data_IF_568049324655
#
_entry.id   IF_568049324655
#
_cell.length_a   1.000
_cell.length_b   1.000
_cell.length_c   1.000
_cell.angle_alpha   90.00
_cell.angle_beta   90.00
_cell.angle_gamma   90.00
#
_symmetry.space_group_name_H-M   'P 1'
#
loop_
_entity.id
_entity.type
_entity.pdbx_description
1 polymer ?
#
# COMPACT_ATOMS: atom_id res chain seq x y z
N UNK A 1 -12.77 16.96 -17.98
CA UNK A 1 -11.80 15.34 -18.27
C UNK A 1 -10.75 15.83 -17.89
N UNK A 2 -9.80 15.95 -16.47
CA UNK A 2 -8.43 16.34 -16.79
C UNK A 2 -7.68 15.43 -17.48
N UNK A 3 -6.91 15.77 -18.24
CA UNK A 3 -5.73 15.27 -19.33
C UNK A 3 -5.00 14.37 -18.12
N UNK A 4 -4.48 13.04 -18.20
CA UNK A 4 -3.22 12.42 -17.88
C UNK A 4 -2.11 12.88 -17.38
N UNK A 5 -1.68 13.83 -18.94
CA UNK A 5 -0.30 14.26 -18.87
C UNK A 5 -0.32 15.71 -17.75
N UNK A 6 -1.98 16.50 -17.19
CA UNK A 6 -1.44 17.17 -16.21
C UNK A 6 -1.23 16.92 -14.70
N UNK A 7 -1.70 15.16 -14.78
CA UNK A 7 -1.29 14.62 -13.42
C UNK A 7 0.09 14.71 -12.85
N UNK A 8 0.78 14.23 -14.03
CA UNK A 8 2.66 13.82 -14.04
C UNK A 8 3.24 15.36 -14.14
N UNK A 9 2.88 16.48 -14.20
CA UNK A 9 3.64 17.89 -13.89
C UNK A 9 3.62 18.53 -12.51
N UNK A 10 2.72 18.01 -11.75
CA UNK A 10 2.76 18.47 -10.33
C UNK A 10 4.08 17.83 -9.41
N UNK A 11 4.57 16.95 -9.78
CA UNK A 11 6.10 16.04 -9.47
C UNK A 11 7.02 17.75 -9.18
N UNK A 12 6.74 18.48 -8.24
CA UNK A 12 7.94 19.35 -7.97
C UNK A 12 9.18 18.64 -7.91
N UNK A 13 9.99 19.64 -8.96
CA UNK A 13 11.59 18.76 -8.85
C UNK A 13 11.78 19.55 -7.44
N UNK A 14 12.64 18.95 -6.98
CA UNK A 14 13.45 18.72 -5.73
C UNK A 14 12.87 18.76 -4.57
N UNK A 15 11.95 17.33 -4.34
CA UNK A 15 11.57 16.91 -3.43
C UNK A 15 12.91 16.26 -2.85
N UNK A 16 13.22 16.57 -1.23
CA UNK A 16 14.30 15.65 -0.53
C UNK A 16 13.14 15.08 0.38
N UNK A 17 13.31 14.33 1.42
CA UNK A 17 12.63 13.12 1.98
C UNK A 17 12.60 14.30 3.35
N UNK A 18 13.56 15.18 3.61
CA UNK A 18 13.51 15.69 5.16
C UNK A 18 12.28 16.87 4.88
N UNK A 19 11.76 17.09 3.86
CA UNK A 19 11.27 18.19 3.31
C UNK A 19 9.28 17.48 3.71
N UNK A 20 9.23 16.02 3.25
CA UNK A 20 8.34 14.97 3.26
C UNK A 20 8.11 14.64 5.22
N UNK A 21 8.94 14.62 6.00
CA UNK A 21 8.83 14.26 6.71
C UNK A 21 8.17 15.71 7.28
N UNK A 22 8.61 16.71 7.47
CA UNK A 22 8.19 17.90 8.05
C UNK A 22 6.74 18.34 7.65
N UNK A 23 6.52 17.78 6.71
CA UNK A 23 5.17 18.16 5.57
C UNK A 23 4.25 17.34 6.49
N UNK A 24 4.33 16.40 6.74
CA UNK A 24 3.55 15.64 7.43
C UNK A 24 3.62 15.15 9.09
N UNK A 25 4.18 15.46 9.84
CA UNK A 25 4.54 15.13 11.06
C UNK A 25 5.05 14.14 11.34
N UNK A 26 5.41 13.42 11.07
CA UNK A 26 6.24 12.00 11.10
C UNK A 26 7.32 11.97 11.98
N UNK A 27 6.98 11.26 13.65
CA UNK A 27 8.08 11.85 14.34
C UNK A 27 9.47 10.96 13.64
N UNK A 28 9.93 11.28 13.32
CA UNK A 28 11.66 10.85 13.55
C UNK A 28 12.51 10.53 14.18
N UNK A 29 12.61 9.60 14.59
CA UNK A 29 14.00 9.37 15.88
C UNK A 29 14.83 9.52 15.24
N UNK A 30 15.97 11.15 15.03
CA UNK A 30 16.74 11.20 14.37
C UNK A 30 17.04 10.63 13.05
N UNK A 31 16.44 12.37 12.29
CA UNK A 31 17.06 11.71 10.92
C UNK A 31 18.49 11.24 10.66
N UNK A 32 19.01 11.62 11.64
CA UNK A 32 20.88 11.19 11.38
C UNK A 32 21.50 9.98 11.96
N UNK A 33 20.99 9.39 12.36
CA UNK A 33 20.31 7.78 12.66
C UNK A 33 19.82 7.24 11.23
N UNK A 34 19.62 7.55 10.27
CA UNK A 34 19.00 6.69 9.36
C UNK A 34 20.08 6.18 8.27
N UNK A 35 19.89 5.30 7.95
CA UNK A 35 20.94 4.65 6.79
C UNK A 35 20.90 5.05 5.26
N UNK A 36 22.00 6.37 5.55
CA UNK A 36 22.04 7.18 4.20
C UNK A 36 21.75 6.50 2.52
N UNK A 37 21.65 4.89 2.53
CA UNK A 37 21.28 3.96 1.27
C UNK A 37 20.32 4.21 1.38
N UNK A 38 19.44 3.88 2.00
CA UNK A 38 17.39 4.38 2.22
C UNK A 38 17.21 5.54 1.26
N UNK A 39 17.62 6.43 2.10
CA UNK A 39 17.59 8.12 1.87
C UNK A 39 17.79 7.81 0.27
N UNK A 40 18.80 7.76 -0.28
CA UNK A 40 19.52 8.03 -1.25
C UNK A 40 18.40 6.90 -2.64
N UNK A 41 18.22 5.91 -2.06
CA UNK A 41 17.31 5.15 -3.15
C UNK A 41 15.73 5.75 -3.12
N UNK A 42 15.10 6.27 -2.10
CA UNK A 42 13.83 6.98 -1.78
C UNK A 42 14.11 8.08 -2.44
N UNK A 43 14.74 8.87 -2.41
CA UNK A 43 14.75 10.25 -3.07
C UNK A 43 15.18 10.10 -4.53
N UNK A 44 15.83 8.86 -5.64
CA UNK A 44 15.83 8.82 -6.66
C UNK A 44 14.57 8.62 -6.66
N UNK A 45 13.89 7.47 -6.52
CA UNK A 45 12.13 7.41 -6.71
C UNK A 45 11.78 9.03 -6.39
N UNK A 46 11.77 9.86 -5.53
CA UNK A 46 10.82 11.05 -5.89
C UNK A 46 11.22 11.69 -7.30
N UNK A 47 12.70 11.51 -7.23
CA UNK A 47 12.68 12.59 -8.74
C UNK A 47 12.51 11.82 -9.49
N UNK A 48 13.12 10.50 -10.13
CA UNK A 48 12.73 9.62 -11.48
C UNK A 48 11.04 8.78 -11.45
N UNK A 49 10.62 8.76 -10.30
CA UNK A 49 9.27 7.63 -10.45
C UNK A 49 9.65 6.78 -11.00
N UNK A 50 10.66 6.03 -10.56
CA UNK A 50 11.08 4.56 -11.42
C UNK A 50 12.23 4.49 -10.04
N UNK A 51 12.06 3.17 -9.98
CA UNK A 51 13.56 2.61 -9.42
C UNK A 51 13.88 1.12 -10.24
N UNK A 52 14.97 0.53 -10.25
CA UNK A 52 15.65 -0.41 -10.75
C UNK A 52 15.20 -1.62 -9.28
N UNK A 53 14.83 -3.07 -9.80
CA UNK A 53 14.44 -4.09 -8.93
C UNK A 53 15.50 -4.25 -7.79
N UNK A 54 16.97 -4.21 -8.38
CA UNK A 54 17.60 -4.23 -7.23
C UNK A 54 17.86 -3.14 -5.98
N UNK A 55 17.32 -1.96 -6.55
CA UNK A 55 16.90 -0.89 -5.19
C UNK A 55 15.60 -1.28 -4.33
N UNK A 56 14.45 -1.97 -5.44
CA UNK A 56 13.21 -2.51 -4.81
C UNK A 56 13.33 -3.44 -3.89
N UNK A 57 14.45 -4.77 -4.18
CA UNK A 57 14.98 -5.52 -3.26
C UNK A 57 15.71 -5.41 -2.06
N UNK A 58 16.50 -4.01 -2.18
CA UNK A 58 16.80 -3.36 -1.30
C UNK A 58 16.04 -2.95 -0.18
N UNK A 59 15.21 -2.09 -0.35
CA UNK A 59 14.26 -1.51 0.21
C UNK A 59 13.04 -2.61 0.72
N UNK A 60 13.07 -4.03 0.79
CA UNK A 60 12.09 -4.69 1.50
C UNK A 60 13.07 -5.11 2.86
N UNK A 61 14.30 -4.60 2.30
CA UNK A 61 15.08 -5.20 3.70
C UNK A 61 15.29 -4.57 4.77
N UNK A 62 14.38 -3.08 4.77
CA UNK A 62 14.44 -1.57 5.90
C UNK A 62 14.02 -2.06 7.05
N UNK A 63 14.97 -2.01 8.02
CA UNK A 63 15.19 -2.17 9.45
C UNK A 63 13.70 -1.23 9.73
N UNK A 64 12.85 -2.27 10.46
CA UNK A 64 11.20 -1.48 11.45
C UNK A 64 11.74 -0.02 11.67
N UNK A 65 12.49 0.03 11.96
CA UNK A 65 13.09 1.71 13.06
C UNK A 65 13.09 2.79 11.95
N UNK A 66 13.31 2.37 10.87
CA UNK A 66 13.42 3.28 9.05
C UNK A 66 12.13 3.19 8.32
N UNK A 67 11.30 2.29 8.62
CA UNK A 67 9.99 1.62 8.03
C UNK A 67 9.06 3.44 7.93
N UNK A 68 9.20 4.17 8.70
CA UNK A 68 8.28 5.60 8.54
C UNK A 68 8.96 6.12 7.27
N UNK A 69 10.56 6.06 7.19
CA UNK A 69 10.63 6.45 5.69
C UNK A 69 10.20 6.00 4.48
N UNK A 70 10.02 5.01 4.01
CA UNK A 70 9.13 3.99 3.19
C UNK A 70 7.83 4.68 3.16
N UNK A 71 7.04 4.88 4.19
CA UNK A 71 5.45 5.33 4.69
C UNK A 71 5.24 6.69 3.97
N UNK A 72 6.43 7.69 4.33
CA UNK A 72 6.29 8.82 3.87
C UNK A 72 6.08 9.29 2.76
N UNK A 73 7.43 8.21 1.78
CA UNK A 73 7.23 8.24 0.93
C UNK A 73 6.00 7.50 -0.56
N UNK A 74 5.55 6.41 0.56
CA UNK A 74 4.71 6.16 -0.12
C UNK A 74 3.04 6.84 0.03
N UNK A 75 3.06 7.50 1.10
CA UNK A 75 2.02 8.39 1.34
C UNK A 75 2.22 9.69 0.65
N UNK A 76 3.23 10.23 0.27
CA UNK A 76 3.09 11.82 -0.93
C UNK A 76 3.32 11.42 -1.94
N UNK A 77 3.15 9.82 -2.50
CA UNK A 77 2.82 9.71 -3.93
C UNK A 77 1.50 9.08 -4.40
N UNK A 78 0.89 8.48 -2.87
CA UNK A 78 -0.74 8.15 -2.97
C UNK A 78 -1.20 9.82 -3.09
N UNK A 79 -0.76 10.72 -2.30
CA UNK A 79 -1.43 11.88 -1.91
C UNK A 79 -0.98 12.70 -3.34
N UNK A 80 -0.16 12.52 -4.44
CA UNK A 80 -0.01 13.10 -5.60
C UNK A 80 -0.64 12.43 -6.85
N UNK A 81 -1.37 11.10 -6.75
CA UNK A 81 -1.96 10.23 -7.48
C UNK A 81 -3.21 10.66 -7.39
N UNK A 82 -3.71 10.43 -6.08
CA UNK A 82 -5.15 9.62 -5.82
C UNK A 82 -5.90 11.21 -4.99
N UNK A 83 -5.00 11.88 -4.69
CA UNK A 83 -4.79 13.14 -3.47
C UNK A 83 -5.72 12.51 -2.27
N UNK A 84 -6.62 13.22 -1.58
CA UNK A 84 -7.36 12.55 -0.09
C UNK A 84 -8.57 11.92 -0.50
N UNK A 85 -8.92 11.81 -1.70
CA UNK A 85 -9.51 10.89 -2.15
C UNK A 85 -9.92 9.00 -1.37
N UNK A 86 -10.40 9.07 -1.08
CA UNK A 86 -10.85 7.34 -0.45
C UNK A 86 -12.44 6.85 -0.65
N UNK A 87 -12.06 5.88 -1.77
CA UNK A 87 -12.77 5.26 -2.15
C UNK A 87 -13.47 4.10 -1.43
N UNK A 88 -14.98 3.37 -1.46
CA UNK A 88 -15.47 2.65 -0.55
C UNK A 88 -16.57 2.18 -1.68
N UNK A 89 -16.61 0.27 -1.20
CA UNK A 89 -17.62 0.00 -1.87
C UNK A 89 -18.88 -0.44 -1.16
N UNK A 90 -19.84 0.22 -1.18
CA UNK A 90 -21.01 -0.40 -0.50
C UNK A 90 -22.05 -2.02 -0.79
N UNK A 91 -20.48 -2.46 -0.46
CA UNK A 91 -21.01 -4.29 -1.21
C UNK A 91 -21.51 -4.77 0.59
N UNK A 92 -22.85 -5.74 0.40
CA UNK A 92 -22.91 -6.83 1.44
C UNK A 92 -22.31 -7.93 0.94
N UNK A 93 -21.64 -8.45 1.88
CA UNK A 93 -21.09 -10.34 1.22
C UNK A 93 -22.28 -11.07 1.72
N UNK A 94 -23.12 -11.98 1.39
CA UNK A 94 -23.84 -12.66 1.39
C UNK A 94 -23.52 -13.84 1.40
N UNK A 95 -22.80 -15.10 2.08
CA UNK A 95 -22.04 -16.01 1.75
C UNK A 95 -23.56 -17.23 1.83
N UNK A 96 -23.55 -17.72 0.93
CA UNK A 96 -24.79 -18.36 0.36
C UNK A 96 -23.92 -20.23 0.69
N UNK A 97 -22.80 -20.17 0.71
CA UNK A 97 -22.14 -21.36 0.62
C UNK A 97 -21.01 -21.52 0.99
N UNK A 98 -20.22 -21.97 1.99
CA UNK A 98 -19.09 -22.99 2.05
C UNK A 98 -18.06 -23.93 1.05
N UNK A 99 -19.44 -24.45 0.22
CA UNK A 99 -18.67 -25.52 -0.43
C UNK A 99 -17.77 -24.61 -1.89
N UNK A 100 -16.32 -25.00 -2.37
CA UNK A 100 -15.44 -24.70 -3.04
C UNK A 100 -15.41 -26.16 -3.31
N UNK A 101 -14.91 -25.90 -5.20
CA UNK A 101 -14.56 -26.95 -5.78
C UNK A 101 -12.50 -26.70 -6.03
N UNK A 102 -12.09 -25.05 -5.26
CA UNK A 102 -10.88 -25.30 -5.07
C UNK A 102 -10.21 -25.68 -4.24
N UNK A 103 -8.77 -25.98 -3.90
CA UNK A 103 -8.27 -26.27 -3.11
C UNK A 103 -7.08 -25.08 -2.77
N UNK A 104 -7.12 -24.71 -2.00
CA UNK A 104 -6.31 -22.90 -1.84
C UNK A 104 -5.80 -23.27 -0.33
N UNK A 105 -4.26 -23.28 -0.20
CA UNK A 105 -3.54 -23.68 1.04
C UNK A 105 -4.32 -22.58 2.13
N UNK A 106 -4.68 -21.11 1.83
CA UNK A 106 -4.71 -20.26 2.60
C UNK A 106 -5.83 -20.13 2.79
N UNK A 107 -7.23 -20.67 2.06
CA UNK A 107 -8.53 -20.46 2.37
C UNK A 107 -8.99 -21.74 4.03
N UNK A 108 -9.56 -20.49 4.59
CA UNK A 108 -9.99 -21.09 6.41
C UNK A 108 -11.53 -21.12 5.71
N UNK A 109 -12.30 -20.40 4.94
CA UNK A 109 -13.10 -20.36 4.26
C UNK A 109 -14.36 -21.67 4.09
N UNK A 110 -13.26 -22.49 3.04
CA UNK A 110 -13.81 -23.79 2.32
C UNK A 110 -14.18 -24.66 3.60
N UNK A 111 -15.23 -25.94 3.28
CA UNK A 111 -16.06 -26.99 3.82
C UNK A 111 -16.02 -27.81 2.65
N UNK A 112 -16.25 -29.43 2.94
CA UNK A 112 -16.18 -30.37 2.33
C UNK A 112 -17.32 -30.26 2.03
N UNK A 113 -17.89 -31.10 0.76
CA UNK A 113 -19.54 -31.79 1.54
C UNK A 113 -19.26 -32.43 2.24
N UNK A 114 -21.01 -32.40 3.38
CA UNK A 114 -21.21 -32.76 4.38
C UNK A 114 -20.55 -32.78 5.13
N UNK A 115 -19.46 -31.72 5.33
CA UNK A 115 -19.21 -31.02 6.44
C UNK A 115 -19.68 -29.81 7.20
N UNK A 116 -20.38 -29.49 8.26
CA UNK A 116 -21.32 -28.52 8.46
C UNK A 116 -22.32 -27.99 7.77
N UNK A 117 -23.19 -26.95 8.17
CA UNK A 117 -24.24 -26.76 7.85
C UNK A 117 -24.27 -25.76 6.73
N UNK A 118 -25.81 -25.64 6.35
CA UNK A 118 -25.56 -25.06 4.83
C UNK A 118 -25.66 -23.67 5.76
N UNK A 119 -24.86 -22.46 5.17
CA UNK A 119 -25.04 -20.76 5.79
C UNK A 119 -26.46 -20.22 5.63
N UNK A 120 -26.97 -21.41 4.17
CA UNK A 120 -28.30 -20.22 4.46
C UNK A 120 -29.49 -21.65 3.85
N UNK A 121 -30.62 -21.68 5.10
CA UNK A 121 -31.23 -23.46 4.69
C UNK A 121 -32.65 -22.43 4.16
N UNK A 122 -33.11 -23.44 3.04
CA UNK A 122 -34.99 -22.78 2.77
C UNK A 122 -35.71 -21.94 3.82
N UNK A 123 -35.21 -22.27 5.29
CA UNK A 123 -36.52 -22.19 6.15
C UNK A 123 -35.77 -20.93 6.79
N UNK A 124 -34.56 -20.54 6.40
CA UNK A 124 -34.50 -19.36 7.24
C UNK A 124 -34.39 -17.42 6.05
N UNK A 125 -35.02 -18.12 4.80
CA UNK A 125 -35.48 -16.90 4.04
C UNK A 125 -36.78 -15.97 4.21
#
# INVERSE_FOLDING_TARGET
MMSLSNIYNNFAKDKNIKSLFDSHSIPIRDYNLINKKYIEILEEYLNTQNLSRDKLMTLTKIPIEEVSLLMAVANDTRENSKGNLISFSKNVFIPLTQLCRDQCSYCTFKIEPGEGPLLVTPEGS
#
